data_IF_977692835634
#
_entry.id   IF_977692835634
#
_cell.length_a   1.000
_cell.length_b   1.000
_cell.length_c   1.000
_cell.angle_alpha   90.00
_cell.angle_beta   90.00
_cell.angle_gamma   90.00
#
_symmetry.space_group_name_H-M   'P 1'
#
loop_
_entity.id
_entity.type
_entity.pdbx_description
1 polymer ?
#
# COMPACT_ATOMS: atom_id res chain seq x y z
N UNK A 1 3.89 -3.32 18.31
CA UNK A 1 3.32 -2.30 17.03
C UNK A 1 4.80 -1.77 16.89
N UNK A 2 5.17 -1.75 15.28
CA UNK A 2 6.15 -1.47 14.88
C UNK A 2 6.23 -0.23 15.14
N UNK A 3 7.00 0.60 15.54
CA UNK A 3 7.68 1.97 15.96
C UNK A 3 8.65 2.66 14.83
N UNK A 4 9.06 4.04 14.90
CA UNK A 4 9.21 4.74 13.56
C UNK A 4 10.39 4.39 12.82
N UNK A 5 11.56 3.33 13.84
CA UNK A 5 12.79 3.22 12.79
C UNK A 5 12.12 1.69 12.11
N UNK A 6 11.09 0.72 12.78
CA UNK A 6 11.04 -0.07 12.15
C UNK A 6 10.05 -0.18 10.56
N UNK A 7 9.07 1.09 10.75
CA UNK A 7 8.43 1.46 9.60
C UNK A 7 9.18 1.48 8.52
N UNK A 8 10.09 2.60 8.64
CA UNK A 8 11.26 2.93 8.05
C UNK A 8 11.96 1.94 7.29
N UNK A 9 12.65 0.89 8.05
CA UNK A 9 13.00 -0.27 7.22
C UNK A 9 12.19 -1.02 6.28
N UNK A 10 11.05 -0.84 7.13
CA UNK A 10 10.01 -2.38 5.88
C UNK A 10 9.88 -1.41 4.54
N UNK A 11 9.96 0.42 4.59
CA UNK A 11 9.44 0.85 3.47
C UNK A 11 10.82 0.60 3.05
N UNK A 12 12.03 0.44 3.19
CA UNK A 12 13.39 0.77 2.50
C UNK A 12 13.27 -0.81 1.87
N UNK A 13 12.87 -1.37 2.23
CA UNK A 13 13.21 -2.98 1.73
C UNK A 13 12.00 -3.21 0.88
N UNK A 14 10.65 -2.90 1.02
CA UNK A 14 9.36 -2.99 0.17
C UNK A 14 9.62 -2.21 -1.35
N UNK A 15 10.06 -0.72 -1.16
CA UNK A 15 10.08 0.07 -2.14
C UNK A 15 10.81 -0.29 -3.29
N UNK A 16 12.26 -1.29 -3.49
CA UNK A 16 12.48 -1.70 -4.38
C UNK A 16 12.10 -3.05 -5.34
N UNK A 17 11.11 -3.71 -4.72
CA UNK A 17 10.24 -4.66 -5.01
C UNK A 17 8.90 -4.29 -5.91
N UNK A 18 8.48 -3.19 -5.37
CA UNK A 18 7.17 -2.71 -5.79
C UNK A 18 7.35 -1.63 -6.25
N UNK A 19 7.89 -0.83 -6.65
CA UNK A 19 8.10 0.58 -7.23
C UNK A 19 8.10 -0.22 -8.86
N UNK A 20 7.17 0.45 -10.03
CA UNK A 20 7.28 0.26 -11.22
C UNK A 20 6.39 -1.07 -11.77
N UNK A 21 5.95 -1.52 -10.52
CA UNK A 21 4.88 -3.06 -10.77
C UNK A 21 3.45 -2.48 -10.38
N UNK A 22 2.49 -2.68 -11.79
CA UNK A 22 1.09 -2.67 -11.74
C UNK A 22 0.23 -3.19 -10.89
N UNK A 23 -0.45 -3.21 -9.92
CA UNK A 23 -1.24 -4.11 -9.14
C UNK A 23 -2.73 -4.98 -10.40
N UNK A 24 -2.67 -6.01 -10.60
CA UNK A 24 -3.22 -6.84 -11.30
C UNK A 24 -4.60 -7.53 -10.72
N UNK A 25 -4.40 -7.80 -9.39
CA UNK A 25 -5.41 -8.46 -8.42
C UNK A 25 -5.42 -7.74 -7.67
N UNK A 26 -6.01 -7.67 -6.52
CA UNK A 26 -6.50 -7.92 -5.39
C UNK A 26 -7.37 -8.93 -4.52
N UNK A 27 -6.58 -9.29 -3.58
CA UNK A 27 -7.97 -10.26 -2.13
C UNK A 27 -8.28 -9.41 -0.92
N UNK A 28 -8.99 -9.15 -0.28
CA UNK A 28 -9.28 -8.93 0.92
C UNK A 28 -9.62 -10.24 1.98
N UNK A 29 -9.03 -10.40 2.75
CA UNK A 29 -9.04 -11.83 3.79
C UNK A 29 -10.25 -11.12 5.05
N UNK A 30 -10.06 -9.47 5.20
CA UNK A 30 -10.57 -9.33 6.77
C UNK A 30 -11.25 -7.65 5.76
N UNK A 31 -12.33 -7.28 5.68
CA UNK A 31 -12.96 -5.76 4.91
C UNK A 31 -12.83 -4.74 5.90
N UNK A 32 -12.57 -5.44 7.61
CA UNK A 32 -12.28 -4.25 8.55
C UNK A 32 -11.36 -3.67 8.28
N UNK A 33 -10.02 -4.00 7.82
CA UNK A 33 -9.06 -3.10 7.20
C UNK A 33 -8.94 -2.13 6.40
N UNK A 34 -9.89 -1.87 5.30
CA UNK A 34 -10.49 -1.02 4.94
C UNK A 34 -11.23 -0.08 5.37
N UNK A 35 -10.54 1.11 5.69
CA UNK A 35 -11.50 1.92 6.26
C UNK A 35 -12.48 2.88 5.51
N UNK A 36 -11.97 3.29 4.64
CA UNK A 36 -12.99 3.93 2.73
C UNK A 36 -12.03 3.77 1.95
N UNK A 37 -12.36 3.86 0.75
CA UNK A 37 -14.33 3.60 0.93
C UNK A 37 -14.48 1.97 0.56
N UNK A 38 -16.21 1.93 0.34
CA UNK A 38 -16.19 0.17 0.40
C UNK A 38 -15.40 -0.49 -0.41
N UNK A 39 -14.96 -1.60 0.33
CA UNK A 39 -13.76 -3.14 0.03
C UNK A 39 -14.11 -3.08 -1.70
N UNK A 40 -15.82 -3.44 -2.22
CA UNK A 40 -15.51 -3.36 -4.14
C UNK A 40 -14.79 -1.92 -4.61
N UNK A 41 -15.33 -0.71 -4.18
CA UNK A 41 -14.72 0.21 -4.76
C UNK A 41 -13.33 0.64 -4.34
N UNK A 42 -12.99 0.04 -3.24
CA UNK A 42 -11.45 0.31 -2.88
C UNK A 42 -10.77 -0.66 -3.84
N UNK A 43 -10.96 -2.03 -4.50
CA UNK A 43 -10.47 -2.82 -5.34
C UNK A 43 -10.42 -2.31 -6.59
N UNK A 44 -11.60 -2.02 -6.68
CA UNK A 44 -11.62 -1.57 -8.45
C UNK A 44 -10.82 -0.29 -8.88
N UNK A 45 -10.67 0.70 -7.51
CA UNK A 45 -10.08 1.49 -7.63
C UNK A 45 -8.46 1.12 -7.78
N UNK A 46 -7.83 0.29 -7.44
CA UNK A 46 -6.38 0.06 -7.39
C UNK A 46 -5.86 -0.44 -8.46
N UNK A 47 -7.24 -1.69 -8.68
CA UNK A 47 -6.65 -2.55 -10.49
C UNK A 47 -6.40 -2.08 -11.15
N UNK A 48 -4.97 -2.26 -11.81
CA UNK A 48 -4.40 -1.48 -12.79
C UNK A 48 -3.86 -0.19 -12.38
N UNK A 49 -3.48 0.19 -11.30
CA UNK A 49 -2.57 1.35 -10.80
C UNK A 49 -0.98 0.59 -10.85
N UNK A 50 -0.17 1.70 -10.79
CA UNK A 50 1.51 1.27 -11.12
C UNK A 50 1.39 1.87 -9.44
N UNK A 51 2.38 1.36 -8.53
CA UNK A 51 3.21 1.83 -7.70
C UNK A 51 4.02 2.65 -8.08
N UNK A 52 3.86 3.58 -8.15
CA UNK A 52 5.31 4.74 -8.24
C UNK A 52 6.17 5.04 -7.22
N UNK A 53 5.55 5.32 -6.20
CA UNK A 53 6.51 5.37 -4.28
C UNK A 53 6.32 4.85 -3.34
N UNK A 54 7.32 4.71 -2.50
CA UNK A 54 6.80 4.70 -1.23
C UNK A 54 7.39 5.63 -0.59
N UNK A 55 6.63 6.10 0.48
CA UNK A 55 7.01 7.25 1.88
C UNK A 55 6.16 6.76 2.74
N UNK A 56 7.15 7.21 4.23
CA UNK A 56 6.67 7.21 5.45
C UNK A 56 6.00 8.29 6.40
N UNK A 57 5.08 8.43 6.88
CA UNK A 57 4.63 9.74 7.79
C UNK A 57 4.17 9.15 9.21
N UNK A 58 4.82 9.54 9.92
CA UNK A 58 4.89 8.52 11.74
C UNK A 58 5.18 7.06 11.18
N UNK A 59 4.41 5.90 12.16
CA UNK A 59 3.76 5.25 11.76
C UNK A 59 2.83 4.57 10.51
N UNK A 60 3.21 5.36 9.60
CA UNK A 60 2.30 5.09 8.39
C UNK A 60 3.04 5.21 7.24
N UNK A 61 2.95 3.73 6.10
CA UNK A 61 3.52 3.67 4.67
C UNK A 61 2.50 4.50 3.79
N UNK A 62 2.62 5.14 3.34
CA UNK A 62 2.08 5.60 2.14
C UNK A 62 2.51 5.42 0.44
N UNK A 63 1.84 4.89 -0.22
CA UNK A 63 2.06 4.60 -1.22
C UNK A 63 1.76 5.28 -2.78
N UNK A 64 2.61 5.72 -3.32
CA UNK A 64 1.91 6.47 -4.78
C UNK A 64 1.32 5.71 -5.48
N UNK A 65 0.60 5.83 -6.35
CA UNK A 65 -0.41 5.09 -7.51
C UNK A 65 -0.59 6.16 -8.78
N UNK A 66 -1.21 5.50 -9.42
CA UNK A 66 -1.20 6.27 -11.06
C UNK A 66 -2.54 6.20 -11.40
#
# INVERSE_FOLDING_TARGET
MPELPEVETIKNELAPHLIGHTITAITLLDDKIVRQPPVEEFGSRLIGQKITGAERRGKYLIFGLT
#
